data_IF_623208572922
#
_entry.id   IF_623208572922
#
_cell.length_a   1.000
_cell.length_b   1.000
_cell.length_c   1.000
_cell.angle_alpha   90.00
_cell.angle_beta   90.00
_cell.angle_gamma   90.00
#
_symmetry.space_group_name_H-M   'P 1'
#
loop_
_entity.id
_entity.type
_entity.pdbx_description
1 polymer ?
#
# COMPACT_ATOMS: atom_id res chain seq x y z
N UNK A 1 30.06 -9.74 -7.59
CA UNK A 1 28.97 -9.34 -6.36
C UNK A 1 28.50 -7.87 -6.54
N UNK A 2 26.94 -7.58 -6.61
CA UNK A 2 26.58 -6.17 -6.61
C UNK A 2 27.19 -5.64 -5.16
N UNK A 3 27.25 -4.16 -5.22
CA UNK A 3 28.10 -3.52 -4.02
C UNK A 3 26.35 -3.27 -3.01
N UNK A 4 25.64 -3.16 -3.98
CA UNK A 4 24.17 -2.94 -3.12
C UNK A 4 23.45 -4.33 -2.87
N UNK A 5 23.34 -4.20 -1.11
CA UNK A 5 22.64 -4.80 0.03
C UNK A 5 21.62 -5.41 -0.02
N UNK A 6 21.09 -4.23 -0.34
CA UNK A 6 19.30 -4.02 0.34
C UNK A 6 18.67 -2.82 -0.69
N UNK A 7 17.79 -3.46 -1.29
CA UNK A 7 16.85 -2.54 -1.68
C UNK A 7 15.05 -2.54 -0.99
N UNK A 8 14.70 -1.29 -0.91
CA UNK A 8 13.48 -1.46 -0.47
C UNK A 8 12.45 -0.62 -1.17
N UNK A 9 11.19 -1.18 -1.29
CA UNK A 9 10.46 -0.42 -1.85
C UNK A 9 9.07 -0.22 -1.04
N UNK A 10 8.48 1.22 -1.36
CA UNK A 10 7.68 1.59 -1.03
C UNK A 10 6.23 0.68 -1.95
N UNK A 11 5.18 0.52 -1.35
CA UNK A 11 4.21 -0.21 -1.67
C UNK A 11 2.89 0.67 -2.53
N UNK A 12 2.76 1.58 -1.44
CA UNK A 12 1.45 2.23 -2.09
C UNK A 12 2.31 3.16 -3.80
N UNK A 13 1.71 3.29 -4.61
CA UNK A 13 2.30 4.10 -6.05
C UNK A 13 2.93 3.39 -6.59
N UNK A 14 3.75 2.06 -5.76
CA UNK A 14 5.49 2.03 -6.36
C UNK A 14 5.19 0.35 -6.62
N UNK A 15 4.30 0.04 -6.08
CA UNK A 15 4.42 -2.03 -6.29
C UNK A 15 2.68 -1.56 -6.35
N UNK A 16 1.73 -1.04 -6.23
CA UNK A 16 0.54 -1.08 -6.56
C UNK A 16 0.41 0.04 -8.14
N UNK A 17 -0.58 -0.43 -8.89
CA UNK A 17 -1.27 -0.06 -10.11
C UNK A 17 -2.36 1.01 -10.20
N UNK A 18 -2.10 2.02 -10.08
CA UNK A 18 -3.00 3.03 -10.66
C UNK A 18 -3.90 4.14 -9.33
N UNK A 19 -3.65 3.07 -8.27
CA UNK A 19 -4.47 3.56 -6.60
C UNK A 19 -3.65 3.04 -5.85
N UNK A 20 -3.58 3.35 -4.47
CA UNK A 20 -3.02 3.45 -3.49
C UNK A 20 -4.16 1.89 -3.07
N UNK A 21 -3.61 1.50 -1.94
CA UNK A 21 -4.33 0.65 -1.05
C UNK A 21 -5.60 0.94 -0.96
N UNK A 22 -5.65 2.08 0.29
CA UNK A 22 -6.69 2.66 0.55
C UNK A 22 -8.09 2.93 -0.40
N UNK A 23 -7.36 3.74 -1.59
CA UNK A 23 -8.08 4.08 -2.64
C UNK A 23 -8.84 2.75 -3.26
N UNK A 24 -8.33 1.66 -3.14
CA UNK A 24 -8.78 0.19 -3.75
C UNK A 24 -10.05 0.32 -2.66
N UNK A 25 -9.48 -0.29 -1.60
CA UNK A 25 -10.78 -0.60 -0.25
C UNK A 25 -11.87 0.40 -0.10
N UNK A 26 -11.79 1.70 -1.03
CA UNK A 26 -12.70 2.83 -0.83
C UNK A 26 -14.40 2.56 -1.57
N UNK A 27 -13.46 1.54 -2.69
CA UNK A 27 -14.86 1.19 -3.82
C UNK A 27 -15.28 -0.04 -3.65
N UNK A 28 -14.85 -1.46 -2.46
CA UNK A 28 -15.25 -1.89 -2.49
C UNK A 28 -16.15 -1.62 -0.32
N UNK A 29 -16.20 -0.50 -0.58
CA UNK A 29 -17.15 0.14 1.25
C UNK A 29 -18.13 1.17 0.06
N UNK A 30 -17.95 1.17 -1.04
CA UNK A 30 -18.78 2.46 -1.29
C UNK A 30 -18.48 4.13 -0.62
N UNK A 31 -17.01 4.18 -0.03
CA UNK A 31 -16.93 5.59 0.71
C UNK A 31 -15.59 6.13 -0.20
N UNK A 32 -15.58 6.05 -1.68
CA UNK A 32 -14.32 6.61 -2.54
C UNK A 32 -14.29 7.95 -2.57
N UNK A 33 -15.17 8.67 -2.42
CA UNK A 33 -15.16 10.22 -2.45
C UNK A 33 -14.72 10.99 -0.94
N UNK A 34 -15.16 10.13 -0.09
CA UNK A 34 -14.56 10.26 1.29
C UNK A 34 -12.78 10.21 1.39
N UNK A 35 -12.28 8.98 1.10
CA UNK A 35 -11.37 9.12 0.91
C UNK A 35 -10.60 9.64 -0.08
N UNK A 36 -10.77 10.06 -1.33
CA UNK A 36 -10.23 10.76 -2.37
C UNK A 36 -10.28 12.26 -1.82
N UNK A 37 -11.01 12.74 -1.10
CA UNK A 37 -10.87 13.81 -0.02
C UNK A 37 -9.53 14.05 0.72
N UNK A 38 -9.56 12.86 1.58
CA UNK A 38 -8.53 13.11 2.27
C UNK A 38 -7.59 12.29 1.48
N UNK A 39 -6.87 11.67 0.84
CA UNK A 39 -6.21 12.01 0.02
C UNK A 39 -5.62 13.18 -0.98
N UNK A 40 -6.56 14.11 -0.91
CA UNK A 40 -6.13 15.45 -1.65
C UNK A 40 -5.98 16.09 -0.48
N UNK A 41 -6.45 16.11 0.59
CA UNK A 41 -6.05 17.28 1.36
C UNK A 41 -4.24 16.34 2.14
N UNK A 42 -4.01 15.09 2.04
CA UNK A 42 -2.89 14.69 2.52
C UNK A 42 -1.85 14.90 1.41
N UNK A 43 -2.00 14.98 -0.24
CA UNK A 43 -1.32 15.75 -0.93
C UNK A 43 -1.07 16.82 -1.03
N UNK A 44 -1.83 17.83 -0.68
CA UNK A 44 -1.72 19.30 -0.52
C UNK A 44 -1.08 19.46 0.71
N UNK A 45 -0.94 18.93 1.80
CA UNK A 45 0.41 19.01 2.76
C UNK A 45 -0.57 19.62 4.04
N UNK A 46 -1.93 19.23 3.63
CA UNK A 46 -2.60 20.11 4.66
C UNK A 46 -3.31 18.75 6.19
N UNK A 47 -2.93 17.82 5.80
CA UNK A 47 -2.77 16.91 7.16
C UNK A 47 -1.51 16.15 6.87
N UNK A 48 -1.39 15.53 7.79
CA UNK A 48 -0.50 15.15 8.16
C UNK A 48 -0.56 12.74 8.03
N UNK A 49 0.51 12.36 8.09
CA UNK A 49 0.31 11.30 8.02
C UNK A 49 -1.16 10.25 9.16
N UNK A 50 -0.09 10.82 10.50
CA UNK A 50 -1.54 10.21 11.28
C UNK A 50 -2.56 10.57 11.17
N UNK A 51 -3.03 11.91 11.13
CA UNK A 51 -4.31 12.63 10.54
C UNK A 51 -4.84 11.43 9.35
N UNK A 52 -4.69 11.25 8.35
CA UNK A 52 -5.18 10.50 7.40
C UNK A 52 -5.13 9.50 8.00
N UNK A 53 -4.38 8.62 8.82
CA UNK A 53 -4.71 7.22 9.19
C UNK A 53 -5.87 7.05 10.11
N UNK A 54 -5.73 8.09 10.84
CA UNK A 54 -7.15 8.47 12.02
C UNK A 54 -8.27 8.71 11.35
N UNK A 55 -8.70 9.40 10.48
CA UNK A 55 -9.20 9.68 9.53
C UNK A 55 -10.04 8.81 8.98
N UNK A 56 -9.10 7.99 8.11
CA UNK A 56 -9.30 6.69 7.60
C UNK A 56 -9.85 5.97 7.79
N UNK A 57 -9.46 5.23 9.28
CA UNK A 57 -9.38 3.96 9.47
C UNK A 57 -11.00 4.02 10.51
N UNK A 58 -11.64 5.28 10.76
CA UNK A 58 -13.46 5.66 11.08
C UNK A 58 -14.51 4.61 9.97
N UNK A 59 -13.77 4.76 8.72
CA UNK A 59 -14.97 3.75 7.69
C UNK A 59 -14.32 2.36 7.65
N UNK A 60 -13.43 1.95 8.46
CA UNK A 60 -12.62 0.52 7.93
C UNK A 60 -13.15 -0.23 9.35
N UNK A 61 -13.45 0.70 10.58
CA UNK A 61 -13.55 -0.17 12.16
C UNK A 61 -14.40 -1.00 12.68
N UNK A 62 -14.98 -1.85 11.52
CA UNK A 62 -16.16 -2.81 11.51
C UNK A 62 -15.32 -4.02 10.35
N UNK A 63 -13.98 -3.88 9.93
CA UNK A 63 -13.68 -5.18 9.36
C UNK A 63 -12.91 -5.53 9.98
N UNK A 64 -12.71 -7.13 10.35
CA UNK A 64 -11.44 -7.82 10.34
C UNK A 64 -10.37 -7.72 9.71
N UNK A 65 -9.70 -8.74 10.42
CA UNK A 65 -8.24 -8.99 9.58
C UNK A 65 -8.14 -9.47 8.03
N UNK A 66 -9.25 -10.67 8.53
CA UNK A 66 -9.80 -11.49 7.13
C UNK A 66 -10.11 -10.70 6.22
N UNK A 67 -11.26 -9.81 6.51
CA UNK A 67 -11.89 -8.69 5.61
C UNK A 67 -10.61 -7.77 4.81
N UNK A 68 -9.64 -7.31 5.47
CA UNK A 68 -8.68 -6.35 5.05
C UNK A 68 -7.87 -6.78 3.99
N UNK A 69 -7.43 -8.70 4.98
CA UNK A 69 -6.31 -9.37 3.58
C UNK A 69 -7.70 -10.14 2.46
N UNK A 70 -8.47 -10.25 2.61
CA UNK A 70 -8.82 -10.60 1.53
C UNK A 70 -9.36 -9.38 0.10
N UNK A 71 -9.63 -8.28 0.81
CA UNK A 71 -9.21 -6.91 0.06
C UNK A 71 -7.99 -7.03 -0.26
N UNK A 72 -6.85 -7.11 0.07
CA UNK A 72 -5.67 -7.11 -0.38
C UNK A 72 -5.24 -7.93 -1.56
N UNK A 73 -6.14 -9.01 -1.27
CA UNK A 73 -5.94 -10.32 -2.67
C UNK A 73 -6.20 -9.71 -3.80
N UNK A 74 -6.96 -8.54 -3.87
CA UNK A 74 -7.74 -8.06 -5.19
C UNK A 74 -7.03 -6.99 -5.83
N UNK A 75 -5.52 -6.52 -4.98
CA UNK A 75 -4.84 -5.40 -5.28
C UNK A 75 -4.15 -5.40 -6.69
N UNK A 76 -4.10 -4.53 -7.54
CA UNK A 76 -3.12 -4.81 -9.55
C UNK A 76 -1.72 -4.26 -8.84
N UNK A 77 -0.76 -5.13 -8.74
CA UNK A 77 0.27 -4.63 -8.29
C UNK A 77 1.13 -4.27 -10.17
N UNK A 78 1.82 -3.74 -10.15
CA UNK A 78 2.51 -3.03 -11.42
C UNK A 78 3.08 -4.20 -12.18
N UNK A 79 3.26 -4.01 -13.73
CA UNK A 79 3.80 -5.43 -14.72
C UNK A 79 5.08 -5.42 -14.06
N UNK A 80 4.97 -7.43 -14.14
CA UNK A 80 6.70 -7.58 -13.44
C UNK A 80 7.12 -7.35 -12.67
N UNK A 81 6.32 -7.06 -11.24
CA UNK A 81 7.31 -6.47 -9.89
C UNK A 81 7.77 -8.20 -9.56
N UNK A 82 7.01 -9.10 -9.47
CA UNK A 82 7.32 -10.18 -9.04
C UNK A 82 8.69 -10.52 -9.37
N UNK A 83 9.01 -10.80 -10.73
CA UNK A 83 10.05 -10.99 -11.93
C UNK A 83 11.37 -9.84 -11.66
N UNK A 84 11.16 -8.80 -11.25
CA UNK A 84 11.76 -7.62 -10.80
C UNK A 84 12.40 -7.61 -9.62
N UNK A 85 11.59 -8.11 -8.42
CA UNK A 85 12.11 -8.54 -7.45
C UNK A 85 12.79 -9.94 -6.84
N UNK A 86 12.42 -10.95 -7.96
CA UNK A 86 13.08 -12.27 -7.92
C UNK A 86 14.64 -12.37 -9.02
N UNK A 87 14.58 -10.97 -10.20
CA UNK A 87 15.82 -11.09 -10.74
C UNK A 87 16.95 -10.10 -9.51
N UNK A 88 16.35 -9.18 -8.72
CA UNK A 88 17.19 -8.43 -7.70
C UNK A 88 17.29 -9.74 -6.86
N UNK A 89 17.03 -10.08 -6.07
CA UNK A 89 16.80 -11.34 -4.98
C UNK A 89 18.14 -12.42 -5.63
N UNK A 90 18.09 -12.89 -6.95
CA UNK A 90 19.26 -13.78 -7.60
C UNK A 90 20.75 -13.09 -7.78
N UNK A 91 20.23 -11.60 -7.41
CA UNK A 91 22.17 -10.87 -7.80
C UNK A 91 22.14 -10.82 -6.00
N UNK A 92 21.98 -12.01 -5.57
CA UNK A 92 22.37 -11.28 -3.76
C UNK A 92 22.09 -10.22 -3.35
N UNK A 93 21.25 -9.77 -3.41
CA UNK A 93 20.41 -8.50 -2.65
C UNK A 93 19.27 -8.68 -1.97
N UNK A 94 18.96 -8.45 -1.11
CA UNK A 94 17.90 -8.07 0.10
C UNK A 94 16.69 -7.70 -0.58
N UNK A 95 15.63 -7.94 -0.68
CA UNK A 95 14.36 -7.24 -1.01
C UNK A 95 13.73 -7.21 0.45
N UNK A 96 13.35 -5.90 0.40
CA UNK A 96 12.25 -5.22 1.69
C UNK A 96 11.16 -4.33 1.11
N UNK A 97 9.72 -4.66 1.59
CA UNK A 97 8.75 -3.16 1.63
C UNK A 97 8.99 -2.53 2.94
N UNK A 98 9.24 -1.36 2.98
CA UNK A 98 8.71 -0.40 3.69
C UNK A 98 7.86 1.07 3.48
N UNK A 99 6.64 0.19 4.16
CA UNK A 99 5.03 1.02 3.78
C UNK A 99 4.48 1.37 5.58
N UNK A 100 4.10 2.75 5.41
CA UNK A 100 3.32 2.99 6.57
C UNK A 100 1.74 2.58 7.19
N UNK A 101 1.63 1.51 5.70
CA UNK A 101 0.46 0.98 5.43
C UNK A 101 0.30 -0.74 5.96
N UNK A 102 -1.37 -1.12 6.51
CA UNK A 102 -1.66 -2.28 6.61
C UNK A 102 -0.66 -3.73 7.07
N UNK A 103 -0.60 -3.84 8.39
CA UNK A 103 0.00 -4.53 9.11
C UNK A 103 -0.13 -6.14 8.74
N UNK A 104 -1.07 -6.29 7.77
CA UNK A 104 -1.62 -7.69 7.06
C UNK A 104 -0.51 -7.47 5.74
N UNK A 105 0.23 -6.86 5.41
CA UNK A 105 1.25 -7.33 4.13
C UNK A 105 2.16 -7.37 5.25
N UNK A 106 2.56 -7.95 6.24
CA UNK A 106 3.73 -8.30 6.85
C UNK A 106 3.14 -9.62 7.70
N UNK A 107 3.44 -10.96 6.88
CA UNK A 107 3.27 -12.52 7.68
C UNK A 107 3.92 -12.40 8.75
#
# INVERSE_FOLDING_TARGET
MSEIKLISFDFDMTLTKHKTAMLHFSYQRKIVDQIKHLDNEFMAGRINTGQFADASAAFFKNLSHEDISNMMGDLVLIDDCLEVIEHIKSLGIHVIICSVGYRALIR
#
